data_IF_684672836849
#
_entry.id   IF_684672836849
#
_cell.length_a   1.000
_cell.length_b   1.000
_cell.length_c   1.000
_cell.angle_alpha   90.00
_cell.angle_beta   90.00
_cell.angle_gamma   90.00
#
_symmetry.space_group_name_H-M   'P 1'
#
loop_
_entity.id
_entity.type
_entity.pdbx_description
1 polymer ?
#
# COMPACT_ATOMS: atom_id res chain seq x y z
N UNK A 1 -9.21 3.18 -12.92
CA UNK A 1 -7.87 3.50 -11.42
C UNK A 1 -6.89 4.08 -12.48
N UNK A 2 -6.42 5.27 -11.57
CA UNK A 2 -4.58 6.18 -11.95
C UNK A 2 -3.41 5.22 -11.74
N UNK A 3 -3.07 5.43 -12.53
CA UNK A 3 -1.25 4.89 -12.18
C UNK A 3 -0.89 5.95 -11.16
N UNK A 4 0.23 5.12 -10.58
CA UNK A 4 1.29 6.15 -9.40
C UNK A 4 1.48 7.21 -10.09
N UNK A 5 1.93 7.28 -11.36
CA UNK A 5 3.11 8.30 -12.16
C UNK A 5 1.34 9.54 -12.68
N UNK A 6 0.29 8.99 -12.82
CA UNK A 6 -0.66 9.64 -13.30
C UNK A 6 -1.07 10.82 -12.00
N UNK A 7 -1.07 10.17 -10.68
CA UNK A 7 -1.05 10.40 -9.56
C UNK A 7 -0.18 11.11 -9.13
N UNK A 8 0.90 11.40 -9.11
CA UNK A 8 1.87 12.26 -8.59
C UNK A 8 1.62 13.63 -9.87
N UNK A 9 1.82 13.43 -11.28
CA UNK A 9 1.54 14.50 -12.15
C UNK A 9 0.23 15.37 -11.28
N UNK A 10 -0.69 15.04 -11.27
CA UNK A 10 -2.39 15.06 -10.89
C UNK A 10 -2.19 16.38 -9.43
N UNK A 11 -1.47 15.85 -8.06
CA UNK A 11 -1.44 16.21 -7.18
C UNK A 11 0.10 15.95 -6.17
N UNK A 12 0.57 16.76 -6.80
CA UNK A 12 2.09 16.66 -6.59
C UNK A 12 2.72 16.24 -5.02
N UNK A 13 1.98 17.70 -4.47
CA UNK A 13 2.32 17.65 -3.06
C UNK A 13 1.57 16.66 -2.19
N UNK A 14 0.62 16.21 -2.60
CA UNK A 14 -0.25 15.27 -2.06
C UNK A 14 0.73 13.25 -2.26
N UNK A 15 1.36 13.47 -3.43
CA UNK A 15 2.27 12.18 -3.59
C UNK A 15 3.23 12.23 -2.60
N UNK A 16 4.11 14.20 -2.20
CA UNK A 16 5.17 14.03 -1.46
C UNK A 16 5.05 13.02 -0.06
N UNK A 17 3.42 13.63 0.50
CA UNK A 17 3.15 13.38 1.99
C UNK A 17 2.90 11.91 1.86
N UNK A 18 2.42 11.04 0.80
CA UNK A 18 2.15 10.21 0.70
C UNK A 18 3.69 8.93 0.65
N UNK A 19 4.75 9.62 -0.13
CA UNK A 19 6.35 9.20 0.05
C UNK A 19 6.62 9.48 1.19
N UNK A 20 6.37 10.35 2.10
CA UNK A 20 7.25 10.24 3.42
C UNK A 20 6.46 9.08 4.36
N UNK A 21 5.28 8.72 4.00
CA UNK A 21 4.55 8.01 5.30
C UNK A 21 4.82 6.70 4.32
N UNK A 22 5.38 6.41 3.21
CA UNK A 22 5.49 4.81 2.56
C UNK A 22 7.19 4.99 2.68
N UNK A 23 7.83 5.47 3.26
CA UNK A 23 9.21 5.47 3.26
C UNK A 23 9.79 4.26 3.99
N UNK A 24 10.52 3.52 3.67
CA UNK A 24 11.52 2.49 4.40
C UNK A 24 12.18 2.94 5.40
N UNK A 25 12.51 3.76 4.73
CA UNK A 25 14.15 4.38 6.06
C UNK A 25 13.90 5.39 6.91
N UNK A 26 12.33 5.72 7.19
CA UNK A 26 12.01 6.77 8.03
C UNK A 26 12.21 6.08 9.41
N UNK A 27 13.05 6.40 10.15
CA UNK A 27 13.67 5.73 11.44
C UNK A 27 12.24 5.64 12.75
N UNK A 28 11.17 6.63 12.26
CA UNK A 28 9.86 6.67 13.56
C UNK A 28 8.73 5.81 12.87
N UNK A 29 8.83 4.28 11.96
CA UNK A 29 7.93 3.48 11.45
C UNK A 29 7.79 3.33 10.06
N UNK A 30 8.23 4.40 8.72
CA UNK A 30 7.58 4.37 7.65
C UNK A 30 7.96 2.85 6.72
N UNK A 31 7.13 2.61 5.83
CA UNK A 31 7.41 1.67 4.80
C UNK A 31 6.48 0.34 5.79
N UNK A 32 6.23 0.35 6.86
CA UNK A 32 4.67 -0.33 7.27
C UNK A 32 3.26 -0.24 6.88
N UNK A 33 2.71 -1.08 7.06
CA UNK A 33 0.97 -1.03 6.46
C UNK A 33 0.68 -2.67 6.71
N UNK A 34 -1.09 -2.02 6.25
CA UNK A 34 -2.09 -3.47 6.52
C UNK A 34 -2.70 -3.14 4.83
N UNK A 35 -2.25 -4.32 4.52
CA UNK A 35 -2.91 -4.93 2.79
C UNK A 35 -4.49 -5.69 3.32
N UNK A 36 -5.23 -4.82 2.71
CA UNK A 36 -6.47 -5.80 2.61
C UNK A 36 -6.60 -6.41 1.74
N UNK A 37 -7.03 -7.98 1.52
CA UNK A 37 -7.62 -8.32 0.31
C UNK A 37 -9.22 -9.24 0.00
N UNK A 38 -9.47 -9.90 -0.88
CA UNK A 38 -10.71 -10.71 -0.50
C UNK A 38 -10.53 -11.66 -1.56
N UNK A 39 -10.54 -12.38 0.05
CA UNK A 39 -10.46 -14.51 0.31
C UNK A 39 -11.44 -14.52 -0.78
N UNK A 40 -11.23 -16.02 -1.40
CA UNK A 40 -11.87 -17.10 -2.35
C UNK A 40 -13.56 -16.63 -2.54
N UNK A 41 -14.20 -16.61 -0.68
CA UNK A 41 -15.64 -16.37 -0.05
C UNK A 41 -16.14 -15.13 -0.64
N UNK A 42 -15.37 -14.34 -0.78
CA UNK A 42 -15.50 -12.99 -0.63
C UNK A 42 -15.34 -12.36 0.83
N UNK A 43 -14.90 -12.92 1.92
CA UNK A 43 -13.93 -12.20 3.04
C UNK A 43 -13.04 -11.62 3.16
N UNK A 44 -12.96 -10.72 3.60
CA UNK A 44 -11.90 -9.68 4.02
C UNK A 44 -10.85 -10.09 4.48
N UNK A 45 -9.66 -9.95 4.39
CA UNK A 45 -8.47 -10.83 5.12
C UNK A 45 -7.31 -9.61 4.90
N UNK A 46 -6.51 -9.32 6.14
CA UNK A 46 -5.68 -8.07 6.43
C UNK A 46 -4.26 -8.84 6.58
N UNK A 47 -3.51 -8.34 5.77
CA UNK A 47 -1.98 -8.94 6.19
C UNK A 47 -1.20 -7.63 6.05
N UNK A 48 -0.09 -7.63 7.14
CA UNK A 48 1.12 -6.68 7.58
C UNK A 48 1.89 -6.97 6.36
N UNK A 49 2.57 -5.36 5.87
CA UNK A 49 3.41 -5.55 4.47
C UNK A 49 4.08 -4.63 4.93
N UNK A 50 5.31 -4.17 3.94
CA UNK A 50 5.72 -3.25 3.95
C UNK A 50 6.10 -2.22 2.66
N UNK A 51 4.96 -1.43 2.18
CA UNK A 51 4.78 -1.13 0.90
C UNK A 51 6.40 -0.13 0.93
N UNK A 52 6.51 -0.12 -0.80
CA UNK A 52 7.77 1.07 -0.90
C UNK A 52 7.60 1.52 -2.05
N UNK A 53 7.61 2.59 -2.58
CA UNK A 53 7.94 3.25 -3.65
C UNK A 53 8.97 3.34 -4.25
N UNK A 54 9.34 2.63 -5.97
CA UNK A 54 10.62 2.55 -6.14
C UNK A 54 10.36 3.20 -7.76
N UNK A 55 10.91 4.26 -7.91
CA UNK A 55 10.60 5.12 -8.75
C UNK A 55 9.37 5.52 -8.67
N UNK A 56 8.22 5.26 -10.17
CA UNK A 56 6.55 6.15 -10.14
C UNK A 56 5.99 4.86 -10.14
N UNK A 57 5.88 4.09 -8.69
CA UNK A 57 5.61 2.65 -9.04
C UNK A 57 5.93 2.07 -7.38
N UNK A 58 4.38 2.11 -6.75
CA UNK A 58 3.99 1.19 -5.44
C UNK A 58 4.29 -0.40 -5.57
N UNK A 59 5.22 -0.63 -4.69
CA UNK A 59 5.29 -2.22 -4.54
C UNK A 59 5.06 -2.50 -2.71
N UNK A 60 4.98 -3.44 -2.63
CA UNK A 60 5.22 -4.68 -1.64
C UNK A 60 5.97 -5.69 -1.80
N UNK A 61 6.38 -7.08 -1.03
CA UNK A 61 7.12 -8.00 -0.92
C UNK A 61 6.11 -8.80 -0.69
N UNK A 62 5.83 -10.07 -1.48
CA UNK A 62 4.70 -10.62 -1.43
C UNK A 62 5.66 -12.22 -2.01
N UNK A 63 5.26 -12.76 -1.04
CA UNK A 63 5.72 -14.22 -0.97
C UNK A 63 5.06 -15.42 -1.65
N UNK A 64 5.67 -16.40 -2.43
CA UNK A 64 5.25 -17.06 -3.47
C UNK A 64 4.18 -18.03 -2.97
N UNK A 65 4.00 -18.32 -1.91
CA UNK A 65 3.25 -19.16 -1.44
C UNK A 65 2.25 -18.32 0.13
N UNK A 66 1.67 -17.28 -0.53
CA UNK A 66 1.09 -17.05 0.72
C UNK A 66 -0.39 -16.76 0.09
N UNK A 67 -0.84 -16.17 0.99
CA UNK A 67 -2.49 -16.09 1.22
C UNK A 67 -3.03 -14.83 0.41
N UNK A 68 -2.06 -13.68 0.86
CA UNK A 68 -2.49 -12.37 -0.31
C UNK A 68 -2.01 -12.37 -1.61
N UNK A 69 -1.08 -13.18 -1.96
CA UNK A 69 -0.64 -13.66 -3.15
C UNK A 69 -1.62 -14.16 -4.32
N UNK A 70 -2.48 -14.92 -3.47
CA UNK A 70 -3.73 -16.01 -4.27
C UNK A 70 -4.84 -15.09 -4.02
N UNK A 71 -5.20 -14.46 -2.99
CA UNK A 71 -6.28 -13.64 -3.15
C UNK A 71 -6.17 -12.21 -4.37
N UNK A 72 -4.81 -11.34 -3.82
CA UNK A 72 -4.50 -10.61 -5.45
C UNK A 72 -4.42 -11.10 -6.53
N UNK A 73 -4.15 -12.36 -6.82
CA UNK A 73 -4.36 -13.23 -8.16
C UNK A 73 -6.15 -13.59 -8.80
N UNK A 74 -6.76 -14.34 -7.75
CA UNK A 74 -7.88 -14.14 -7.57
C UNK A 74 -8.94 -13.37 -8.47
N UNK A 75 -8.79 -11.91 -7.64
CA UNK A 75 -9.41 -10.74 -7.13
C UNK A 75 -8.50 -9.54 -6.85
N UNK A 76 -8.04 -9.13 -8.00
CA UNK A 76 -6.89 -7.80 -7.97
C UNK A 76 -7.47 -6.65 -6.62
N UNK A 77 -8.47 -6.75 -6.00
CA UNK A 77 -8.94 -5.75 -5.28
C UNK A 77 -8.25 -5.22 -4.06
N UNK A 78 -7.46 -4.56 -3.83
CA UNK A 78 -6.68 -4.41 -2.14
C UNK A 78 -7.29 -2.94 -2.06
N UNK A 79 -7.21 -2.78 -0.25
CA UNK A 79 -6.59 -1.59 0.28
C UNK A 79 -5.76 -1.52 1.10
N UNK A 80 -4.59 -0.64 1.07
CA UNK A 80 -3.37 -0.39 1.41
C UNK A 80 -3.78 0.67 2.60
N UNK A 81 -3.63 0.38 4.10
CA UNK A 81 -3.43 1.66 4.59
C UNK A 81 -2.10 1.66 5.64
N UNK A 82 -1.37 2.53 5.23
CA UNK A 82 0.35 2.91 6.19
C UNK A 82 -0.25 2.88 7.81
N UNK A 83 0.71 2.67 8.38
CA UNK A 83 1.19 3.02 9.69
C UNK A 83 0.92 4.01 9.92
N UNK A 84 0.40 5.08 11.06
CA UNK A 84 0.62 6.23 11.29
C UNK A 84 1.87 6.42 11.96
N UNK A 85 1.87 8.15 11.60
CA UNK A 85 3.41 8.96 11.63
C UNK A 85 2.81 9.19 13.60
N UNK A 86 3.92 8.67 14.43
CA UNK A 86 3.95 8.42 15.83
C UNK A 86 3.41 9.91 16.27
N UNK A 87 3.49 11.07 15.65
CA UNK A 87 3.15 12.34 16.25
C UNK A 87 1.97 13.12 15.90
N UNK A 88 1.44 12.76 14.44
CA UNK A 88 0.34 13.67 13.47
C UNK A 88 -0.10 12.71 13.59
N UNK A 89 -0.43 11.38 13.72
CA UNK A 89 -1.64 10.31 13.21
C UNK A 89 -1.60 10.29 11.93
N UNK A 90 -1.05 11.40 10.77
CA UNK A 90 -0.88 10.83 9.48
C UNK A 90 -1.00 9.91 8.95
N UNK A 91 -1.91 9.11 8.11
CA UNK A 91 -1.51 8.14 7.20
C UNK A 91 -2.08 8.31 6.06
N UNK A 92 -1.95 7.54 5.01
CA UNK A 92 -2.63 7.10 3.64
C UNK A 92 -3.45 6.07 3.90
N UNK A 93 -4.73 6.00 2.96
CA UNK A 93 -4.85 4.70 2.67
C UNK A 93 -5.50 4.54 1.07
N UNK A 94 -4.82 3.82 0.54
CA UNK A 94 -5.02 3.35 -0.66
C UNK A 94 -6.13 2.74 -1.50
N UNK A 95 -6.93 2.55 -2.17
CA UNK A 95 -7.25 1.46 -3.12
C UNK A 95 -7.08 1.62 -4.19
N UNK A 96 -6.83 -0.50 -4.70
CA UNK A 96 -6.59 -0.40 -5.67
C UNK A 96 -6.85 -1.74 -6.48
N UNK A 97 -6.17 -1.91 -7.73
CA UNK A 97 -6.40 -3.67 -8.40
C UNK A 97 -4.92 -3.64 -8.85
N UNK A 98 -4.34 -4.73 -8.11
CA UNK A 98 -2.99 -5.27 -8.57
C UNK A 98 -2.78 -5.26 -10.21
#
# INVERSE_FOLDING_TARGET
MVTWAEFVKAVPDLAKACEKLLWLENPNKGGLGSLATVEADGGPRIHPVSPAIVGERLYTFVLKRSPKRNDLLRNGLYALHSFPDAGEQRKVDLTGLR
#
